data_IF_434327698735
#
_entry.id   IF_434327698735
#
_cell.length_a   1.000
_cell.length_b   1.000
_cell.length_c   1.000
_cell.angle_alpha   90.00
_cell.angle_beta   90.00
_cell.angle_gamma   90.00
#
_symmetry.space_group_name_H-M   'P 1'
#
loop_
_entity.id
_entity.type
_entity.pdbx_description
1 polymer ?
#
# COMPACT_ATOMS: atom_id res chain seq x y z
N UNK A 1 -8.37 -16.44 -16.14
CA UNK A 1 -9.52 -15.37 -15.67
C UNK A 1 -9.44 -15.47 -13.93
N UNK A 2 -8.51 -14.35 -13.49
CA UNK A 2 -8.38 -13.88 -12.06
C UNK A 2 -8.60 -12.51 -12.00
N UNK A 3 -9.79 -12.23 -12.50
CA UNK A 3 -9.95 -10.22 -12.61
C UNK A 3 -10.64 -9.84 -11.27
N UNK A 4 -10.41 -9.40 -10.71
CA UNK A 4 -10.55 -8.92 -8.99
C UNK A 4 -10.33 -9.51 -8.08
N UNK A 5 -9.37 -10.41 -7.83
CA UNK A 5 -8.48 -10.60 -6.67
C UNK A 5 -7.76 -9.23 -5.86
N UNK A 6 -8.71 -8.87 -5.11
CA UNK A 6 -7.66 -8.05 -3.72
C UNK A 6 -6.49 -8.57 -4.25
N UNK A 7 -5.62 -7.59 -4.73
CA UNK A 7 -3.73 -8.15 -4.80
C UNK A 7 -3.35 -7.40 -3.10
N UNK A 8 -3.72 -6.83 -2.58
CA UNK A 8 -3.33 -6.05 -0.92
C UNK A 8 -4.47 -5.46 -0.64
N UNK A 9 -4.20 -5.43 1.24
CA UNK A 9 -5.27 -4.41 1.44
C UNK A 9 -4.27 -3.51 2.77
N UNK A 10 -4.43 -2.43 2.23
CA UNK A 10 -3.75 -1.26 3.41
C UNK A 10 -4.69 -0.29 4.34
N UNK A 11 -3.93 -0.53 5.70
CA UNK A 11 -4.78 0.16 6.77
C UNK A 11 -4.79 1.76 6.22
N UNK A 12 -6.28 2.34 6.18
CA UNK A 12 -7.05 3.49 6.08
C UNK A 12 -6.19 4.15 7.81
N UNK A 13 -5.95 5.32 8.12
CA UNK A 13 -6.04 6.39 8.81
C UNK A 13 -7.16 7.08 8.20
N UNK A 14 -8.19 7.54 10.09
CA UNK A 14 -9.17 8.94 9.42
C UNK A 14 -10.03 8.71 8.77
N UNK A 15 -10.57 7.24 8.44
CA UNK A 15 -11.14 7.18 7.42
C UNK A 15 -12.70 6.33 8.30
N UNK A 16 -14.37 5.65 7.52
CA UNK A 16 -15.36 5.39 7.89
C UNK A 16 -14.62 3.30 8.03
N UNK A 17 -13.57 3.34 7.48
CA UNK A 17 -13.43 1.43 7.19
C UNK A 17 -11.66 1.98 7.50
N UNK A 18 -11.47 0.86 8.17
CA UNK A 18 -9.63 1.04 8.97
C UNK A 18 -8.97 -0.30 7.67
N UNK A 19 -9.27 -0.21 6.79
CA UNK A 19 -8.88 -1.23 5.62
C UNK A 19 -9.42 -0.47 3.83
N UNK A 20 -8.57 -0.54 3.24
CA UNK A 20 -8.67 -0.52 1.75
C UNK A 20 -7.86 -1.54 0.74
N UNK A 21 -8.84 -2.15 -0.14
CA UNK A 21 -8.45 -3.01 -1.04
C UNK A 21 -7.87 -2.29 -2.17
N UNK A 22 -6.64 -2.71 -2.81
CA UNK A 22 -5.43 -2.26 -3.80
C UNK A 22 -5.60 -3.48 -4.79
N UNK A 23 -6.00 -2.57 -5.73
CA UNK A 23 -6.20 -3.16 -7.02
C UNK A 23 -5.19 -2.30 -8.61
N UNK A 24 -4.73 -3.13 -9.51
CA UNK A 24 -4.24 -3.49 -10.42
C UNK A 24 -4.79 -2.01 -11.21
N UNK A 25 -4.70 -0.93 -11.66
CA UNK A 25 -5.58 -0.22 -12.27
C UNK A 25 -5.82 -0.45 -13.61
N UNK A 26 -5.42 -1.14 -14.08
CA UNK A 26 -5.13 -1.63 -15.60
C UNK A 26 -4.73 -3.09 -15.56
N UNK A 27 -5.91 -4.31 -16.32
CA UNK A 27 -5.45 -5.28 -16.64
C UNK A 27 -3.80 -5.90 -17.66
N UNK A 28 -3.04 -5.64 -16.04
CA UNK A 28 -1.65 -5.78 -16.93
C UNK A 28 -1.32 -7.43 -17.62
N UNK A 29 -1.12 -7.04 -18.56
CA UNK A 29 -0.34 -8.77 -18.91
C UNK A 29 1.12 -8.47 -19.63
N UNK A 30 1.76 -9.37 -18.56
CA UNK A 30 3.44 -9.14 -18.57
C UNK A 30 3.56 -10.58 -19.93
N UNK A 31 3.71 -10.38 -20.48
CA UNK A 31 4.51 -11.32 -21.66
C UNK A 31 5.87 -11.62 -21.11
N UNK A 32 6.25 -12.94 -21.04
CA UNK A 32 7.50 -13.13 -20.81
C UNK A 32 7.89 -14.67 -21.04
N UNK A 33 9.42 -15.29 -21.37
CA UNK A 33 9.51 -16.28 -21.64
C UNK A 33 9.57 -17.36 -21.04
N UNK A 34 9.38 -18.32 -20.75
CA UNK A 34 8.48 -19.52 -19.73
C UNK A 34 9.69 -20.04 -18.83
N UNK A 35 10.77 -19.67 -18.57
CA UNK A 35 11.99 -20.07 -17.99
C UNK A 35 11.89 -18.49 -17.07
N UNK A 36 11.31 -17.46 -16.84
CA UNK A 36 11.41 -16.50 -16.42
C UNK A 36 9.92 -16.74 -15.35
N UNK A 37 9.13 -17.18 -15.28
CA UNK A 37 8.08 -17.60 -14.65
C UNK A 37 8.28 -18.04 -13.21
N UNK A 38 9.47 -19.10 -13.34
CA UNK A 38 9.97 -19.76 -12.07
C UNK A 38 10.44 -18.88 -10.89
N UNK A 39 11.38 -17.35 -11.62
CA UNK A 39 11.97 -16.67 -10.86
C UNK A 39 10.95 -15.44 -10.35
N UNK A 40 9.99 -15.65 -11.05
CA UNK A 40 8.97 -14.28 -10.85
C UNK A 40 8.81 -14.00 -9.34
N UNK A 41 9.20 -12.64 -8.54
CA UNK A 41 9.18 -12.79 -7.50
C UNK A 41 8.33 -11.17 -7.47
N UNK A 42 6.98 -11.37 -6.70
CA UNK A 42 6.19 -9.95 -6.54
C UNK A 42 6.23 -9.23 -5.22
N UNK A 43 6.79 -7.68 -5.59
CA UNK A 43 6.84 -7.00 -4.27
C UNK A 43 5.74 -6.06 -4.30
N UNK A 44 4.89 -5.79 -3.24
CA UNK A 44 4.09 -5.22 -3.34
C UNK A 44 4.51 -3.53 -2.03
N UNK A 45 4.46 -2.62 -2.36
CA UNK A 45 4.82 -1.36 -1.98
C UNK A 45 3.36 -0.30 -1.76
N UNK A 46 2.84 -0.05 -0.67
CA UNK A 46 1.91 0.96 -0.21
C UNK A 46 2.71 2.18 -0.12
N UNK A 47 1.84 3.20 -0.09
CA UNK A 47 2.14 4.34 0.47
C UNK A 47 1.36 4.53 1.90
N UNK A 48 2.17 4.35 3.02
CA UNK A 48 1.86 4.04 4.16
C UNK A 48 2.07 6.06 4.73
N UNK A 49 1.88 6.43 5.15
CA UNK A 49 0.20 6.09 5.97
C UNK A 49 -0.43 6.41 5.02
N UNK A 50 -1.97 5.36 4.62
CA UNK A 50 -2.93 6.18 3.80
C UNK A 50 -3.89 6.55 5.27
N UNK A 51 -4.34 7.66 4.43
CA UNK A 51 -5.29 9.31 5.21
C UNK A 51 -6.24 8.90 4.28
N UNK A 52 -7.80 8.87 4.93
CA UNK A 52 -9.11 8.99 4.14
C UNK A 52 -8.92 10.84 4.04
N UNK A 53 -10.03 11.34 3.22
CA UNK A 53 -10.77 10.96 1.66
C UNK A 53 -9.72 9.90 1.11
N UNK A 54 -10.33 8.30 0.99
CA UNK A 54 -9.57 7.97 -0.59
C UNK A 54 -11.04 7.32 -1.33
N UNK A 55 -10.45 7.85 -2.88
CA UNK A 55 -11.41 7.64 -3.83
C UNK A 55 -11.45 6.21 -4.49
N UNK A 56 -12.13 5.98 -4.41
CA UNK A 56 -11.93 4.38 -5.54
C UNK A 56 -11.16 5.28 -7.18
N UNK A 57 -9.95 4.62 -7.05
CA UNK A 57 -8.88 4.69 -8.72
C UNK A 57 -7.84 5.10 -7.75
N UNK A 58 -8.05 6.11 -6.33
CA UNK A 58 -6.91 6.97 -6.09
C UNK A 58 -5.58 5.98 -6.01
N UNK A 59 -4.20 6.30 -6.42
CA UNK A 59 -3.26 5.54 -6.39
C UNK A 59 -2.75 5.13 -4.50
N UNK A 60 -2.72 3.82 -4.29
CA UNK A 60 -2.32 3.60 -3.00
C UNK A 60 -1.05 2.67 -2.39
N UNK A 61 -0.62 2.91 -3.76
CA UNK A 61 0.68 2.49 -3.95
C UNK A 61 0.86 1.44 -5.51
N UNK A 62 2.45 0.90 -5.51
CA UNK A 62 2.99 0.11 -6.37
C UNK A 62 3.00 -1.52 -6.39
N UNK A 63 2.85 -1.75 -7.08
CA UNK A 63 3.57 -3.73 -7.45
C UNK A 63 4.50 -3.82 -8.29
N UNK A 64 5.59 -4.17 -7.80
CA UNK A 64 6.84 -4.62 -8.64
C UNK A 64 7.10 -5.46 -8.90
N UNK A 65 7.33 -6.24 -10.31
CA UNK A 65 7.87 -7.89 -10.40
C UNK A 65 9.11 -7.73 -10.41
N UNK A 66 10.09 -8.72 -10.02
CA UNK A 66 11.46 -8.89 -9.86
C UNK A 66 11.93 -9.87 -10.65
N UNK A 67 12.46 -10.23 -11.37
CA UNK A 67 13.31 -11.82 -11.51
C UNK A 67 14.76 -11.22 -11.39
N UNK A 68 15.57 -12.32 -11.04
CA UNK A 68 17.05 -12.28 -10.57
C UNK A 68 17.61 -11.05 -10.16
N UNK A 69 16.50 -10.21 -9.66
CA UNK A 69 16.84 -9.05 -8.77
C UNK A 69 16.59 -7.73 -9.23
N UNK A 70 16.20 -7.90 -10.69
CA UNK A 70 15.87 -6.93 -11.44
C UNK A 70 14.53 -6.21 -11.52
N UNK A 71 13.79 -5.33 -11.17
CA UNK A 71 12.14 -5.39 -11.83
C UNK A 71 12.01 -5.29 -13.10
N UNK A 72 11.36 -5.87 -13.58
CA UNK A 72 10.96 -6.34 -14.98
C UNK A 72 9.78 -6.15 -15.14
N UNK A 73 8.95 -5.23 -14.42
CA UNK A 73 7.52 -4.89 -14.62
C UNK A 73 7.12 -3.82 -13.59
N UNK A 74 6.66 -2.81 -13.12
CA UNK A 74 5.87 -1.70 -12.27
C UNK A 74 4.45 -1.74 -12.29
N UNK A 75 3.17 -2.13 -11.26
CA UNK A 75 1.91 -1.36 -11.82
C UNK A 75 1.52 -0.71 -10.48
N UNK A 76 0.98 0.39 -10.88
CA UNK A 76 0.01 1.00 -10.39
C UNK A 76 -1.05 0.56 -9.48
N UNK A 77 -0.91 0.45 -8.31
CA UNK A 77 -2.40 0.06 -7.34
C UNK A 77 -2.97 1.07 -6.89
N UNK A 78 -4.21 1.26 -7.32
CA UNK A 78 -5.23 2.17 -6.99
C UNK A 78 -6.40 1.52 -5.98
N UNK A 79 -6.82 2.04 -5.28
CA UNK A 79 -7.79 2.01 -4.42
C UNK A 79 -9.12 1.26 -4.95
N UNK A 80 -10.03 -0.33 -4.43
CA UNK A 80 -10.49 -0.56 -5.19
C UNK A 80 -12.18 -0.33 -4.80
N UNK A 81 -12.41 0.57 -4.01
CA UNK A 81 -13.52 1.42 -2.88
C UNK A 81 -12.73 3.06 -2.54
N UNK A 82 -14.20 2.88 -2.25
CA UNK A 82 -13.83 4.70 -1.91
C UNK A 82 -13.92 4.77 -0.52
N UNK A 83 -12.77 5.26 0.43
CA UNK A 83 -13.24 5.57 2.24
C UNK A 83 -13.35 6.96 2.48
N UNK A 84 -14.12 6.94 2.82
CA UNK A 84 -14.91 8.01 3.33
C UNK A 84 -13.98 8.70 4.45
N UNK A 85 -14.22 10.09 5.05
CA UNK A 85 -13.87 10.35 6.26
C UNK A 85 -14.50 9.91 7.57
N UNK A 86 -14.19 9.37 8.37
CA UNK A 86 -14.64 8.51 9.76
C UNK A 86 -14.99 9.78 10.55
N UNK A 87 -15.68 9.48 11.50
CA UNK A 87 -16.47 9.98 12.29
C UNK A 87 -15.36 11.21 13.44
N UNK A 88 -15.46 12.33 13.54
CA UNK A 88 -15.12 12.81 14.83
C UNK A 88 -14.00 12.26 15.95
N UNK A 89 -15.00 11.71 16.47
CA UNK A 89 -13.99 10.58 17.58
C UNK A 89 -12.57 9.58 16.69
N UNK A 90 -12.93 9.07 15.86
CA UNK A 90 -12.15 8.10 14.94
C UNK A 90 -11.14 9.29 14.33
N UNK A 91 -10.65 10.15 13.72
CA UNK A 91 -10.11 11.16 13.52
C UNK A 91 -9.06 11.86 14.71
N UNK A 92 -10.02 12.12 15.35
CA UNK A 92 -9.32 12.22 16.93
C UNK A 92 -8.61 11.23 17.58
N UNK A 93 -9.01 10.00 17.84
CA UNK A 93 -8.09 8.91 18.14
C UNK A 93 -6.95 8.57 17.01
N UNK A 94 -7.37 8.38 16.27
CA UNK A 94 -6.05 8.26 14.47
C UNK A 94 -5.19 8.97 15.03
N UNK A 95 -5.18 10.11 14.68
CA UNK A 95 -3.97 11.67 15.31
C UNK A 95 -3.21 11.55 16.51
N UNK A 96 -3.95 10.78 17.35
CA UNK A 96 -3.65 10.79 18.95
C UNK A 96 -2.10 9.57 18.41
N UNK A 97 -2.85 8.38 17.58
CA UNK A 97 -2.06 7.17 17.38
C UNK A 97 -1.00 7.45 16.78
N UNK A 98 -1.13 8.21 15.74
CA UNK A 98 -0.03 8.91 14.57
C UNK A 98 0.90 9.93 15.30
N UNK A 99 0.81 10.63 16.21
CA UNK A 99 1.35 11.21 17.01
C UNK A 99 2.27 10.78 17.80
N UNK A 100 1.88 9.53 18.48
CA UNK A 100 2.19 8.29 19.82
C UNK A 100 3.71 7.65 18.36
N UNK A 101 3.19 7.86 17.81
CA UNK A 101 4.04 6.93 16.85
C UNK A 101 5.31 7.02 15.89
N UNK A 102 5.19 8.57 15.76
CA UNK A 102 5.88 10.11 15.52
C UNK A 102 6.95 10.03 16.71
N UNK A 103 6.36 10.33 17.45
CA UNK A 103 7.31 10.29 18.95
C UNK A 103 8.34 9.60 19.42
N UNK A 104 8.02 8.18 19.31
CA UNK A 104 8.29 7.02 19.95
C UNK A 104 9.48 6.58 18.72
N UNK A 105 9.08 6.72 17.17
CA UNK A 105 10.32 6.87 16.07
C UNK A 105 11.44 7.73 16.26
N UNK A 106 11.41 8.98 16.45
CA UNK A 106 12.65 10.08 17.00
C UNK A 106 12.66 9.55 17.96
N UNK A 107 12.50 9.77 19.41
CA UNK A 107 12.98 8.98 20.29
C UNK A 107 14.11 7.96 20.46
N UNK A 108 13.30 6.72 19.60
CA UNK A 108 14.18 5.52 19.39
C UNK A 108 15.28 5.66 18.25
N UNK A 109 14.60 6.24 16.98
CA UNK A 109 15.71 6.47 15.99
C UNK A 109 16.95 7.49 16.53
N UNK A 110 17.15 8.11 17.57
CA UNK A 110 18.29 8.78 17.94
C UNK A 110 19.39 8.02 18.68
N UNK A 111 19.34 6.91 18.66
CA UNK A 111 20.03 5.60 19.91
C UNK A 111 20.88 5.13 18.74
N UNK A 112 20.23 4.76 17.63
CA UNK A 112 21.21 3.90 16.46
C UNK A 112 21.73 4.43 15.50
N UNK A 113 22.52 5.30 14.93
CA UNK A 113 23.04 6.35 14.06
C UNK A 113 24.30 6.93 14.82
N UNK A 114 25.02 5.46 14.81
CA UNK A 114 26.72 5.90 14.62
C UNK A 114 27.23 4.36 14.16
N UNK A 115 27.71 4.26 12.98
CA UNK A 115 28.97 3.96 12.43
C UNK A 115 28.54 4.22 10.81
#
# INVERSE_FOLDING_TARGET
MQEDRIESQGRVWKGNTEQVGAKIAEDAFLTMPRGLVDSLQKSVVMTEPLLAPIKQGDEVGQVFWKSNGNTVASFALVAEQSVEQGSWMVRLWDSIQLWLRGLFSDLVGRIEVSE
#
